data_IF_596340659274
#
_entry.id   IF_596340659274
#
_cell.length_a   1.000
_cell.length_b   1.000
_cell.length_c   1.000
_cell.angle_alpha   90.00
_cell.angle_beta   90.00
_cell.angle_gamma   90.00
#
_symmetry.space_group_name_H-M   'P 1'
#
loop_
_entity.id
_entity.type
_entity.pdbx_description
1 polymer ?
#
# COMPACT_ATOMS: atom_id res chain seq x y z
N UNK A 1 25.53 -23.44 24.67
CA UNK A 1 24.92 -23.82 23.57
C UNK A 1 24.06 -24.50 23.12
N UNK A 2 23.54 -25.56 23.82
CA UNK A 2 22.32 -26.01 23.67
C UNK A 2 21.60 -24.86 24.04
N UNK A 3 21.27 -23.82 25.13
CA UNK A 3 19.84 -23.06 25.19
C UNK A 3 19.33 -22.74 23.86
N UNK A 4 20.31 -22.03 22.75
CA UNK A 4 20.71 -21.01 21.98
C UNK A 4 19.83 -21.82 20.79
N UNK A 5 20.41 -23.01 20.54
CA UNK A 5 19.98 -24.26 19.55
C UNK A 5 18.57 -24.32 19.60
N UNK A 6 18.00 -25.06 20.91
CA UNK A 6 16.37 -25.11 21.18
C UNK A 6 15.30 -23.54 20.82
N UNK A 7 16.78 -22.13 21.29
CA UNK A 7 15.65 -20.78 21.32
C UNK A 7 15.21 -20.48 19.55
N UNK A 8 16.28 -20.90 18.59
CA UNK A 8 16.82 -20.52 17.39
C UNK A 8 15.46 -21.68 16.72
N UNK A 9 15.25 -22.88 16.85
CA UNK A 9 14.30 -23.93 16.76
C UNK A 9 13.11 -23.52 16.77
N UNK A 10 12.60 -22.70 18.00
CA UNK A 10 11.04 -22.62 18.30
C UNK A 10 11.14 -21.03 17.58
N UNK A 11 11.62 -20.04 17.04
CA UNK A 11 11.62 -19.23 16.53
C UNK A 11 11.26 -19.46 15.34
N UNK A 12 12.46 -20.50 14.24
CA UNK A 12 12.25 -21.17 13.15
C UNK A 12 10.46 -21.36 13.10
N UNK A 13 10.23 -22.52 13.79
CA UNK A 13 8.71 -22.62 14.10
C UNK A 13 7.67 -21.42 13.94
N UNK A 14 7.85 -21.06 14.51
CA UNK A 14 7.23 -19.52 14.02
C UNK A 14 7.34 -18.87 12.69
N UNK A 15 8.41 -18.96 12.19
CA UNK A 15 8.70 -18.20 11.26
C UNK A 15 7.78 -19.00 10.12
N UNK A 16 8.31 -20.80 10.29
CA UNK A 16 7.45 -21.21 9.16
C UNK A 16 6.02 -20.96 8.82
N UNK A 17 5.42 -20.97 10.43
CA UNK A 17 3.74 -20.50 10.53
C UNK A 17 3.44 -19.17 10.00
N UNK A 18 4.03 -18.38 10.41
CA UNK A 18 4.06 -16.96 10.12
C UNK A 18 4.27 -17.21 8.20
N UNK A 19 4.99 -17.54 7.58
CA UNK A 19 5.41 -17.61 6.11
C UNK A 19 4.11 -18.37 5.59
N UNK A 20 3.64 -19.37 6.22
CA UNK A 20 2.49 -20.18 5.45
C UNK A 20 1.31 -19.17 5.91
N UNK A 21 0.99 -18.53 6.99
CA UNK A 21 0.17 -17.74 6.91
C UNK A 21 0.28 -16.44 5.76
N UNK A 22 1.40 -15.75 5.40
CA UNK A 22 1.68 -14.64 4.38
C UNK A 22 1.37 -15.26 3.53
N UNK A 23 1.33 -16.36 2.90
CA UNK A 23 1.28 -17.26 1.37
C UNK A 23 -0.25 -17.50 1.46
N UNK A 24 -1.15 -17.67 2.40
CA UNK A 24 -2.39 -18.06 2.46
C UNK A 24 -3.17 -16.93 2.18
N UNK A 25 -2.67 -15.54 2.93
CA UNK A 25 -2.84 -14.18 2.95
C UNK A 25 -2.93 -13.90 1.42
N UNK A 26 -1.48 -13.86 0.81
CA UNK A 26 -1.74 -13.05 -0.31
C UNK A 26 -2.18 -14.41 -1.62
N UNK A 27 -2.47 -15.51 -1.34
CA UNK A 27 -3.75 -16.07 -2.08
C UNK A 27 -5.00 -15.74 -2.00
N UNK A 28 -5.30 -15.79 -0.89
CA UNK A 28 -7.02 -14.90 -0.61
C UNK A 28 -6.74 -13.40 -1.00
N UNK A 29 -5.87 -12.60 -1.22
CA UNK A 29 -5.83 -11.25 -1.51
C UNK A 29 -5.56 -11.87 -3.26
N UNK A 30 -5.11 -12.50 -3.40
CA UNK A 30 -5.02 -12.96 -5.04
C UNK A 30 -6.77 -12.76 -5.78
N UNK A 31 -7.49 -14.06 -4.91
CA UNK A 31 -8.52 -14.68 -4.98
C UNK A 31 -9.74 -13.49 -4.87
N UNK A 32 -9.65 -12.79 -3.84
CA UNK A 32 -10.37 -11.85 -3.75
C UNK A 32 -10.34 -10.58 -5.00
N UNK A 33 -9.03 -10.25 -5.38
CA UNK A 33 -8.69 -9.26 -6.35
C UNK A 33 -9.27 -9.61 -7.87
N UNK A 34 -9.38 -10.86 -8.18
CA UNK A 34 -9.66 -11.54 -9.24
C UNK A 34 -10.73 -11.27 -9.36
N UNK A 35 -11.89 -11.24 -7.69
CA UNK A 35 -13.19 -11.21 -8.25
C UNK A 35 -13.28 -9.55 -8.50
N UNK A 36 -12.62 -8.93 -7.84
CA UNK A 36 -12.30 -7.48 -7.72
C UNK A 36 -12.35 -6.87 -9.82
N UNK A 37 -11.54 -7.50 -10.62
CA UNK A 37 -10.98 -7.33 -11.57
C UNK A 37 -12.04 -7.60 -12.81
N UNK A 38 -12.94 -8.62 -12.16
CA UNK A 38 -14.44 -8.85 -12.94
C UNK A 38 -15.18 -7.85 -13.14
N UNK A 39 -15.54 -6.77 -12.24
CA UNK A 39 -15.88 -5.64 -12.03
C UNK A 39 -15.18 -4.73 -13.01
N UNK A 40 -15.56 -4.68 -14.39
CA UNK A 40 -15.40 -3.98 -15.20
C UNK A 40 -16.57 -2.73 -14.92
N UNK A 41 -15.79 -2.11 -14.42
CA UNK A 41 -16.80 -0.49 -14.00
C UNK A 41 -16.39 0.72 -13.84
N UNK A 42 -15.58 0.82 -14.63
CA UNK A 42 -14.96 1.96 -15.75
C UNK A 42 -14.68 1.89 -16.94
N UNK A 43 -16.13 2.13 -17.85
CA UNK A 43 -15.35 2.57 -19.29
C UNK A 43 -14.97 4.26 -18.64
N UNK A 44 -13.60 4.18 -19.61
CA UNK A 44 -13.05 5.76 -19.56
C UNK A 44 -13.80 6.53 -19.85
N UNK A 45 -14.37 7.69 -19.02
CA UNK A 45 -14.86 8.82 -19.86
C UNK A 45 -14.31 9.29 -20.78
N UNK A 46 -15.45 9.84 -22.17
CA UNK A 46 -15.14 10.60 -23.44
C UNK A 46 -14.66 11.76 -23.41
N UNK A 47 -14.35 12.32 -21.86
CA UNK A 47 -14.14 13.89 -21.23
C UNK A 47 -12.68 14.12 -21.36
N UNK A 48 -12.28 14.68 -22.30
CA UNK A 48 -11.16 15.53 -22.52
C UNK A 48 -10.60 15.94 -20.83
N UNK A 49 -9.69 14.63 -20.35
CA UNK A 49 -8.68 15.51 -19.40
C UNK A 49 -7.89 16.68 -19.21
N UNK A 50 -8.87 17.45 -18.15
CA UNK A 50 -8.10 18.94 -18.23
C UNK A 50 -7.12 18.89 -17.29
N UNK A 51 -6.03 18.58 -18.18
CA UNK A 51 -4.22 18.70 -17.33
C UNK A 51 -3.99 19.80 -16.20
N UNK A 52 -5.16 19.43 -14.75
CA UNK A 52 -4.34 20.99 -14.24
C UNK A 52 -3.04 20.77 -13.61
N UNK A 53 -1.97 21.04 -14.21
CA UNK A 53 -0.73 20.73 -13.93
C UNK A 53 0.18 21.98 -14.79
N UNK A 54 0.42 23.09 -13.36
CA UNK A 54 1.68 23.70 -13.79
C UNK A 54 1.74 25.28 -14.34
N UNK A 55 1.01 26.12 -14.14
CA UNK A 55 2.13 27.58 -15.05
C UNK A 55 1.17 28.43 -13.40
N UNK A 56 1.95 28.31 -11.93
CA UNK A 56 1.90 29.39 -11.10
C UNK A 56 3.45 28.76 -10.78
N UNK A 57 5.13 29.69 -11.41
CA UNK A 57 5.99 30.32 -10.72
C UNK A 57 6.70 29.80 -9.98
N UNK A 58 7.49 29.65 -9.77
CA UNK A 58 8.89 29.75 -9.19
C UNK A 58 8.31 30.60 -8.05
N UNK A 59 8.11 29.81 -6.47
CA UNK A 59 9.02 30.39 -5.44
C UNK A 59 8.95 29.48 -4.24
N UNK A 60 9.87 29.33 -3.49
CA UNK A 60 9.98 27.92 -2.79
C UNK A 60 8.93 27.54 -2.01
N UNK A 61 7.94 26.78 -2.55
CA UNK A 61 6.92 26.33 -2.08
C UNK A 61 6.93 24.98 -0.92
N UNK A 62 7.75 25.91 0.57
CA UNK A 62 7.89 24.98 1.31
C UNK A 62 6.68 24.05 1.78
N UNK A 63 7.58 22.39 1.46
CA UNK A 63 6.74 20.88 2.06
C UNK A 63 5.95 21.02 3.13
N UNK A 64 6.98 21.67 4.16
CA UNK A 64 5.95 22.44 5.81
C UNK A 64 4.43 22.54 5.51
N UNK A 65 4.43 23.78 5.21
CA UNK A 65 3.41 24.40 5.00
C UNK A 65 2.04 23.72 4.16
N UNK A 66 2.71 22.95 3.66
CA UNK A 66 1.93 21.93 2.32
C UNK A 66 1.08 20.42 3.84
N UNK A 67 1.97 20.50 4.64
CA UNK A 67 1.98 19.85 5.98
C UNK A 67 0.72 19.63 6.54
N UNK A 68 1.06 21.04 6.84
CA UNK A 68 -0.03 21.77 7.70
C UNK A 68 -1.14 22.26 7.79
N UNK A 69 -1.70 22.68 6.49
CA UNK A 69 -2.38 22.45 5.43
C UNK A 69 -3.22 21.55 5.24
N UNK A 70 -2.83 20.35 5.08
CA UNK A 70 -3.44 19.11 5.07
C UNK A 70 -3.46 18.81 6.52
N UNK A 71 -3.14 18.88 7.31
CA UNK A 71 -3.56 18.77 8.82
C UNK A 71 -4.72 19.54 9.40
N UNK A 72 -4.66 20.66 9.04
CA UNK A 72 -5.86 21.81 8.66
C UNK A 72 -7.26 21.40 8.41
N UNK A 73 -7.78 21.27 6.72
CA UNK A 73 -8.21 20.85 5.81
C UNK A 73 -8.25 19.46 6.11
N UNK A 74 -7.95 18.77 6.46
CA UNK A 74 -8.56 17.34 6.17
C UNK A 74 -8.56 16.43 4.48
N UNK A 75 -8.05 16.80 3.42
CA UNK A 75 -8.06 16.69 2.73
C UNK A 75 -6.75 15.88 1.92
#
# INVERSE_FOLDING_TARGET
MRSWMIMTFKTLKVFVLFTGCTILFYYGLLWLNEEYQSYHRYDEPEGSAVRVSGDAVSDETDWFDRLILFYHNGE
#
